data_IF_596680932898
#
_entry.id   IF_596680932898
#
_cell.length_a   1.000
_cell.length_b   1.000
_cell.length_c   1.000
_cell.angle_alpha   90.00
_cell.angle_beta   90.00
_cell.angle_gamma   90.00
#
_symmetry.space_group_name_H-M   'P 1'
#
loop_
_entity.id
_entity.type
_entity.pdbx_description
1 polymer ?
#
# COMPACT_ATOMS: atom_id res chain seq x y z
N UNK A 1 1.48 -22.74 21.63
CA UNK A 1 0.79 -21.60 21.05
C UNK A 1 1.39 -21.41 19.53
N UNK A 2 -0.03 -20.57 19.45
CA UNK A 2 0.27 -20.07 18.13
C UNK A 2 0.57 -19.12 18.37
N UNK A 3 1.54 -18.45 17.75
CA UNK A 3 1.39 -17.84 18.35
C UNK A 3 1.52 -16.36 17.32
N UNK A 4 1.89 -14.96 17.95
CA UNK A 4 1.39 -14.20 17.43
C UNK A 4 2.36 -14.14 16.36
N UNK A 5 3.76 -14.86 16.16
CA UNK A 5 4.33 -15.19 14.89
C UNK A 5 3.73 -15.46 13.97
N UNK A 6 3.33 -16.47 13.96
CA UNK A 6 2.83 -17.38 13.08
C UNK A 6 1.61 -16.48 12.26
N UNK A 7 0.45 -15.87 13.10
CA UNK A 7 -0.32 -15.07 12.58
C UNK A 7 0.35 -13.88 11.98
N UNK A 8 1.31 -13.19 11.91
CA UNK A 8 1.57 -12.27 11.67
C UNK A 8 2.60 -12.69 10.30
N UNK A 9 2.61 -13.67 10.21
CA UNK A 9 3.55 -14.38 8.97
C UNK A 9 2.45 -14.56 8.01
N UNK A 10 1.45 -15.35 8.42
CA UNK A 10 0.49 -15.98 7.82
C UNK A 10 -0.99 -14.60 7.22
N UNK A 11 -0.97 -13.31 8.07
CA UNK A 11 -1.91 -12.36 7.69
C UNK A 11 -1.14 -11.20 8.04
N UNK A 12 -0.21 -10.50 7.42
CA UNK A 12 0.83 -9.51 7.40
C UNK A 12 -0.36 -8.74 7.79
N UNK A 13 -1.64 -8.09 6.58
CA UNK A 13 -2.37 -7.16 7.09
C UNK A 13 -3.15 -6.94 8.68
N UNK A 14 -2.71 -7.76 9.07
CA UNK A 14 -3.48 -7.21 10.46
C UNK A 14 -2.40 -7.08 11.24
N UNK A 15 -0.69 -6.46 11.00
CA UNK A 15 0.06 -6.42 11.44
C UNK A 15 0.50 -5.23 11.13
N UNK A 16 0.42 -4.33 11.99
CA UNK A 16 0.83 -2.77 11.50
C UNK A 16 2.60 -2.50 11.66
N UNK A 17 3.61 -2.72 10.80
CA UNK A 17 4.56 -2.62 11.17
C UNK A 17 4.86 -1.33 10.79
N UNK A 18 5.34 -0.30 11.78
CA UNK A 18 5.54 1.07 11.68
C UNK A 18 4.87 1.83 11.72
N UNK A 19 3.64 1.64 12.12
CA UNK A 19 2.56 2.58 12.28
C UNK A 19 1.35 1.54 12.33
N UNK A 20 -0.07 2.38 12.72
CA UNK A 20 -1.52 1.87 12.35
C UNK A 20 -2.45 2.56 11.29
N UNK A 21 -1.09 3.11 10.43
CA UNK A 21 -2.12 4.35 9.44
C UNK A 21 -3.09 3.84 8.57
N UNK A 22 -3.41 1.89 8.69
CA UNK A 22 -4.12 1.38 7.80
C UNK A 22 -5.46 0.35 8.87
N UNK A 23 -5.24 0.93 10.15
CA UNK A 23 -6.08 -0.01 11.16
C UNK A 23 -7.68 0.19 10.76
N UNK A 24 -8.10 1.64 10.12
CA UNK A 24 -8.80 2.31 10.30
C UNK A 24 -10.14 1.49 9.00
N UNK A 25 -9.30 0.97 7.99
CA UNK A 25 -10.05 0.76 6.63
C UNK A 25 -10.77 -0.74 6.64
N UNK A 26 -11.92 -0.31 6.45
CA UNK A 26 -12.71 -1.96 6.51
C UNK A 26 -12.04 -3.09 5.25
N UNK A 27 -10.70 -2.27 4.49
CA UNK A 27 -10.49 -3.48 3.33
C UNK A 27 -9.08 -2.84 3.36
N UNK A 28 -7.99 -3.51 3.63
CA UNK A 28 -6.62 -3.08 3.76
C UNK A 28 -6.12 -2.94 2.41
N UNK A 29 -5.47 -1.98 2.30
CA UNK A 29 -4.59 -1.61 0.89
C UNK A 29 -4.35 -2.82 0.31
N UNK A 30 -3.11 -3.55 1.36
CA UNK A 30 -2.43 -4.37 0.58
C UNK A 30 -3.59 -5.90 0.19
N UNK A 31 -4.52 -6.09 0.89
CA UNK A 31 -5.49 -7.47 0.37
C UNK A 31 -6.08 -6.91 -0.69
N UNK A 32 -6.79 -5.23 -1.16
CA UNK A 32 -7.30 -4.73 -2.01
C UNK A 32 -6.21 -5.21 -3.51
N UNK A 33 -5.33 -5.02 -2.91
CA UNK A 33 -4.11 -4.77 -4.14
C UNK A 33 -3.29 -6.21 -4.35
N UNK A 34 -3.74 -6.95 -3.65
CA UNK A 34 -3.56 -8.51 -3.71
C UNK A 34 -4.42 -9.25 -4.60
N UNK A 35 -5.70 -9.20 -3.88
CA UNK A 35 -6.82 -9.87 -4.19
C UNK A 35 -7.06 -9.63 -5.80
N UNK A 36 -7.20 -8.12 -6.35
CA UNK A 36 -7.37 -7.30 -7.67
C UNK A 36 -5.88 -7.43 -8.43
N UNK A 37 -4.59 -8.22 -8.21
CA UNK A 37 -4.40 -8.92 -8.71
C UNK A 37 -3.25 -7.64 -9.70
N UNK A 38 -3.52 -6.49 -8.83
CA UNK A 38 -2.58 -4.83 -9.05
C UNK A 38 -1.49 -5.28 -9.70
N UNK A 39 -0.77 -4.42 -10.96
CA UNK A 39 0.38 -4.55 -10.71
C UNK A 39 1.19 -3.79 -9.83
N UNK A 40 2.81 -3.46 -9.95
CA UNK A 40 3.60 -2.56 -9.11
C UNK A 40 3.49 -1.26 -9.27
N UNK A 41 3.31 -0.66 -10.01
CA UNK A 41 2.44 0.51 -10.13
C UNK A 41 1.23 1.07 -9.70
N UNK A 42 0.56 0.04 -9.71
CA UNK A 42 -0.85 0.28 -9.35
C UNK A 42 -0.85 0.14 -8.09
N UNK A 43 -0.22 -1.01 -6.98
CA UNK A 43 -0.05 -0.84 -5.85
C UNK A 43 0.52 -0.10 -4.87
N UNK A 44 1.48 1.02 -5.84
CA UNK A 44 2.07 1.49 -5.32
C UNK A 44 1.08 3.00 -5.12
N UNK A 45 0.53 3.05 -6.11
CA UNK A 45 -0.47 4.32 -5.97
C UNK A 45 -1.75 4.12 -4.98
N UNK A 46 -1.66 3.02 -4.79
CA UNK A 46 -3.19 2.75 -4.42
C UNK A 46 -2.72 2.78 -2.78
N UNK A 47 -1.48 1.72 -2.50
CA UNK A 47 -0.79 2.65 -0.99
C UNK A 47 -0.90 4.06 -0.41
N UNK A 48 -0.26 4.71 -1.55
CA UNK A 48 0.27 5.85 -1.06
C UNK A 48 -1.09 6.76 -0.89
N UNK A 49 -1.73 6.45 -1.60
CA UNK A 49 -3.31 7.79 -1.55
C UNK A 49 -4.08 7.07 -0.38
N UNK A 50 -3.40 5.78 0.29
CA UNK A 50 -4.50 5.37 1.28
C UNK A 50 -3.69 5.76 2.24
N UNK A 51 -2.83 6.48 2.57
CA UNK A 51 -1.72 7.08 3.58
C UNK A 51 -1.54 8.06 3.89
N UNK A 52 -1.24 9.02 2.35
CA UNK A 52 -0.95 10.32 2.69
C UNK A 52 -1.50 11.14 3.94
N UNK A 53 -2.77 11.10 3.92
CA UNK A 53 -3.27 12.03 5.28
C UNK A 53 -2.97 12.03 6.43
N UNK A 54 -2.34 10.71 6.70
CA UNK A 54 -1.99 10.21 8.00
C UNK A 54 -0.42 10.56 7.78
N UNK A 55 0.34 10.07 6.81
CA UNK A 55 1.46 9.50 7.41
C UNK A 55 2.86 10.37 6.36
N UNK A 56 2.65 9.97 4.95
CA UNK A 56 3.59 11.14 4.41
C UNK A 56 3.39 12.13 4.09
N UNK A 57 1.73 12.65 3.57
CA UNK A 57 1.60 14.08 3.35
C UNK A 57 2.09 13.92 1.82
N UNK A 58 2.53 15.37 1.35
CA UNK A 58 2.67 15.88 0.15
C UNK A 58 3.74 14.83 -0.19
N UNK A 59 5.07 14.61 0.54
CA UNK A 59 5.93 13.49 -0.17
C UNK A 59 5.01 12.14 -0.76
N UNK A 60 3.52 12.01 -0.29
CA UNK A 60 3.55 11.00 -0.49
C UNK A 60 3.31 11.05 -1.77
N UNK A 61 2.11 12.28 -1.65
CA UNK A 61 1.38 13.23 -3.24
C UNK A 61 2.67 13.14 -4.37
N UNK A 62 3.78 13.23 -4.02
CA UNK A 62 5.11 13.17 -5.38
C UNK A 62 5.21 12.41 -5.31
N UNK A 63 4.96 10.83 -4.48
CA UNK A 63 5.74 9.73 -5.10
C UNK A 63 4.55 9.62 -5.98
N UNK A 64 3.38 9.58 -5.66
CA UNK A 64 2.46 9.35 -6.98
C UNK A 64 2.57 9.94 -8.02
N UNK A 65 3.05 11.03 -7.66
CA UNK A 65 3.10 11.65 -9.19
C UNK A 65 4.70 10.92 -9.70
N UNK A 66 5.86 10.69 -9.16
CA UNK A 66 6.56 9.84 -10.13
C UNK A 66 6.25 8.78 -10.55
N UNK A 67 5.91 7.75 -9.94
CA UNK A 67 5.18 6.47 -10.25
C UNK A 67 4.17 6.68 -11.39
N UNK A 68 3.58 8.03 -11.32
CA UNK A 68 3.02 8.25 -12.50
C UNK A 68 3.14 8.58 -13.81
N UNK A 69 4.91 9.56 -14.00
CA UNK A 69 5.59 9.52 -14.47
C UNK A 69 6.46 8.26 -15.29
N UNK A 70 6.84 7.48 -14.43
CA UNK A 70 7.37 6.27 -14.82
C UNK A 70 6.55 5.28 -15.65
N UNK A 71 5.52 4.91 -15.02
CA UNK A 71 4.32 4.10 -16.07
C UNK A 71 4.51 5.06 -17.07
N UNK A 72 4.12 6.22 -17.41
CA UNK A 72 3.63 7.28 -18.52
C UNK A 72 5.01 6.50 -19.58
N UNK A 73 6.02 6.57 -18.71
CA UNK A 73 7.25 6.54 -19.75
C UNK A 73 7.34 4.75 -20.24
N UNK A 74 7.00 3.65 -19.42
CA UNK A 74 6.46 2.93 -20.51
C UNK A 74 5.74 1.98 -20.99
N UNK A 75 4.67 2.66 -20.49
CA UNK A 75 4.02 2.86 -21.91
C UNK A 75 3.37 3.96 -23.40
N UNK A 76 4.37 4.67 -22.89
CA UNK A 76 4.03 5.98 -23.97
C UNK A 76 4.54 5.25 -25.04
N UNK A 77 4.28 5.64 -25.91
CA UNK A 77 4.31 5.35 -27.40
C UNK A 77 4.49 6.34 -28.22
#
# INVERSE_FOLDING_TARGET
>A
MTDKNILDEAFPQYTQVGGNHYTKFPIQPYEFISKNDLSFFQGNVVKYVCRYQRKGGAEDIKKIIHYCQLELSLIHI
#
